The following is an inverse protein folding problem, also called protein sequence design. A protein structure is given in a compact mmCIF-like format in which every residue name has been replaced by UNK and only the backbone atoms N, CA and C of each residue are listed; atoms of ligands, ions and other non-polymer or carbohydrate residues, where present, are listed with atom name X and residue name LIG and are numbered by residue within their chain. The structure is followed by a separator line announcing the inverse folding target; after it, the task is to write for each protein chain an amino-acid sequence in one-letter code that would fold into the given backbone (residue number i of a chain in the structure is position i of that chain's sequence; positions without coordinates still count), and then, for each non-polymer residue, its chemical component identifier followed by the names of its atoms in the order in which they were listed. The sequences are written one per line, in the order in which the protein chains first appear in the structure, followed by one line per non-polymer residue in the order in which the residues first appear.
data_IF_633848157081
#
_entry.id   IF_633848157081
#
_cell.length_a   1.000
_cell.length_b   1.000
_cell.length_c   1.000
_cell.angle_alpha   90.00
_cell.angle_beta   90.00
_cell.angle_gamma   90.00
#
_symmetry.space_group_name_H-M   'P 1'
#
loop_
_entity.id
_entity.type
_entity.pdbx_description
1 polymer ?
#
# COMPACT_ATOMS: atom_id res chain seq x y z
N UNK A 1 4.30 7.28 -12.75
CA UNK A 1 4.75 6.80 -11.57
C UNK A 1 5.71 7.60 -10.59
N UNK A 2 5.82 8.06 -9.29
CA UNK A 2 6.83 8.24 -9.02
C UNK A 2 7.08 7.73 -7.85
N UNK A 3 8.40 7.30 -7.53
CA UNK A 3 8.63 6.38 -5.85
C UNK A 3 8.86 7.15 -4.98
N UNK A 4 8.50 6.83 -3.68
CA UNK A 4 8.49 7.31 -2.66
C UNK A 4 9.35 6.69 -1.60
N UNK A 5 10.34 7.50 -1.64
CA UNK A 5 11.81 7.92 -1.37
C UNK A 5 12.16 7.19 0.35
N UNK A 6 10.85 7.63 1.19
CA UNK A 6 10.94 7.05 2.78
C UNK A 6 9.28 6.33 3.34
N UNK A 7 9.84 5.33 3.71
CA UNK A 7 8.61 4.58 4.44
C UNK A 7 7.77 5.62 4.81
N UNK A 8 6.12 4.61 4.49
CA UNK A 8 5.02 5.27 4.45
C UNK A 8 4.46 5.80 6.36
N UNK A 9 5.25 5.68 7.38
CA UNK A 9 5.49 5.80 8.50
C UNK A 9 6.33 7.18 8.67
N UNK A 10 7.10 7.52 7.47
CA UNK A 10 7.55 8.81 8.08
C UNK A 10 7.41 10.08 7.19
N UNK A 11 6.33 9.97 6.19
CA UNK A 11 5.87 10.82 5.13
C UNK A 11 5.48 11.60 5.67
N UNK A 12 5.64 13.05 5.95
CA UNK A 12 4.41 13.76 6.32
C UNK A 12 3.65 14.32 5.03
N UNK A 13 2.47 14.59 5.41
CA UNK A 13 1.26 14.69 4.59
C UNK A 13 0.97 13.73 3.30
N UNK A 14 0.85 11.99 3.40
CA UNK A 14 0.56 11.65 2.80
C UNK A 14 -0.56 11.87 1.92
N UNK A 15 -1.74 12.65 2.12
CA UNK A 15 -3.23 12.98 2.08
C UNK A 15 -2.93 14.03 0.88
N UNK A 16 -1.41 14.77 0.50
CA UNK A 16 -1.48 15.62 -0.60
C UNK A 16 -0.63 15.46 -1.64
N UNK A 17 -0.29 14.03 -1.74
CA UNK A 17 0.54 13.48 -2.82
C UNK A 17 -0.95 12.46 -3.62
N UNK A 18 -0.27 12.87 -5.28
CA UNK A 18 -1.24 12.70 -6.10
C UNK A 18 -1.04 10.75 -6.12
N UNK A 19 -2.28 10.38 -5.58
CA UNK A 19 -2.14 9.12 -4.80
C UNK A 19 -2.19 7.81 -6.03
N UNK A 20 -2.71 8.39 -7.13
CA UNK A 20 -2.32 7.54 -8.88
C UNK A 20 -0.89 7.49 -9.53
N UNK A 21 -0.53 8.68 -8.95
CA UNK A 21 1.47 8.51 -9.67
C UNK A 21 2.26 8.09 -8.37
N UNK A 22 2.09 8.36 -7.37
CA UNK A 22 2.84 8.01 -6.13
C UNK A 22 2.84 6.49 -5.57
N UNK A 23 3.86 6.20 -5.54
CA UNK A 23 4.35 4.69 -5.39
C UNK A 23 4.98 4.29 -4.24
N UNK A 24 4.82 2.92 -3.93
CA UNK A 24 6.43 2.21 -2.74
C UNK A 24 6.49 1.04 -3.24
N UNK A 25 7.46 0.48 -2.95
CA UNK A 25 7.63 -0.87 -2.99
C UNK A 25 7.31 -1.42 -1.79
N UNK A 26 6.79 -2.99 -2.01
CA UNK A 26 6.39 -3.43 -1.44
C UNK A 26 7.27 -5.18 -1.33
N UNK A 27 7.77 -5.97 -0.19
CA UNK A 27 8.55 -7.61 -0.39
C UNK A 27 7.25 -7.83 0.11
N UNK A 28 6.58 -9.50 0.00
CA UNK A 28 6.04 -10.59 1.07
C UNK A 28 6.85 -11.14 1.99
N UNK A 29 6.73 -11.74 3.16
CA UNK A 29 7.47 -12.37 3.50
C UNK A 29 7.44 -13.82 2.49
N UNK A 30 9.59 -14.37 2.61
CA UNK A 30 9.92 -15.02 1.84
C UNK A 30 9.68 -14.94 0.54
N UNK A 31 9.12 -13.72 0.23
CA UNK A 31 8.87 -13.66 -1.56
C UNK A 31 10.64 -13.19 -2.18
N UNK A 32 10.98 -13.41 -3.04
CA UNK A 32 11.69 -12.56 -4.10
C UNK A 32 11.51 -11.38 -4.74
N UNK A 33 10.18 -11.63 -4.88
CA UNK A 33 9.39 -10.17 -5.66
C UNK A 33 8.83 -9.28 -5.09
N UNK A 34 9.44 -7.78 -5.96
CA UNK A 34 9.13 -6.46 -5.14
C UNK A 34 7.82 -6.26 -5.65
N UNK A 35 7.10 -6.35 -5.02
CA UNK A 35 5.33 -5.53 -5.91
C UNK A 35 5.96 -3.57 -5.96
N UNK A 36 5.23 -3.18 -6.80
CA UNK A 36 5.38 -1.68 -7.01
C UNK A 36 3.69 -1.59 -6.94
N UNK A 37 3.26 -0.70 -5.67
CA UNK A 37 1.84 -0.02 -5.49
C UNK A 37 1.54 1.48 -5.25
N UNK A 38 0.60 1.76 -5.85
CA UNK A 38 0.63 3.15 -5.97
C UNK A 38 -0.18 3.42 -4.50
N UNK A 39 -0.59 4.54 -3.84
CA UNK A 39 -1.24 4.63 -2.92
C UNK A 39 -2.96 4.28 -3.18
N UNK A 40 -3.74 4.08 -4.54
CA UNK A 40 -4.73 4.20 -4.55
C UNK A 40 -4.45 3.08 -4.53
N UNK A 41 -3.59 2.08 -4.95
CA UNK A 41 -3.95 0.87 -4.92
C UNK A 41 -3.67 -0.18 -3.86
N UNK A 42 -2.99 0.26 -2.55
CA UNK A 42 -3.04 0.25 -1.51
C UNK A 42 -3.91 0.51 -0.68
N UNK A 43 -4.67 1.58 -0.49
CA UNK A 43 -6.11 1.80 -0.46
C UNK A 43 -7.33 0.74 -0.74
N UNK A 44 -7.23 0.61 -2.05
CA UNK A 44 -8.34 -0.17 -3.04
C UNK A 44 -8.21 -1.58 -2.08
N UNK A 45 -6.70 -1.85 -2.01
CA UNK A 45 -6.42 -3.65 -1.44
C UNK A 45 -6.54 -3.78 0.22
N UNK A 46 -6.83 -2.88 0.63
CA UNK A 46 -6.56 -2.95 2.01
C UNK A 46 -8.30 -2.65 2.70
N UNK A 47 -9.23 -2.03 1.45
CA UNK A 47 -10.33 -1.38 1.62
C UNK A 47 -10.48 -0.45 2.96
N UNK A 48 -9.02 0.28 2.65
CA UNK A 48 -8.70 2.23 3.88
C UNK A 48 -8.77 3.18 2.72
N UNK A 49 -10.05 3.91 4.03
CA UNK A 49 -10.66 5.27 3.55
C UNK A 49 -9.81 5.94 2.91
N UNK A 50 -8.63 6.42 3.88
CA UNK A 50 -7.57 7.59 2.63
C UNK A 50 -6.41 7.58 3.20
N UNK A 51 -5.34 8.28 2.84
CA UNK A 51 -4.27 8.21 2.59
C UNK A 51 -3.60 8.07 4.42
N UNK A 52 -4.36 9.28 5.22
CA UNK A 52 -3.55 9.17 7.12
C UNK A 52 -4.02 7.79 7.29
N UNK A 53 -5.33 7.38 7.29
CA UNK A 53 -5.40 6.09 7.58
C UNK A 53 -4.54 4.62 7.04
N UNK A 54 -4.00 4.71 5.76
CA UNK A 54 -3.38 4.12 5.31
C UNK A 54 -1.91 4.31 6.62
N UNK A 55 -1.41 5.18 6.65
CA UNK A 55 -0.34 5.69 7.16
C UNK A 55 0.04 5.72 8.55
N UNK A 56 -0.82 5.74 9.29
CA UNK A 56 -1.48 5.29 10.97
C UNK A 56 -1.13 3.52 10.53
N UNK A 57 -1.93 2.89 9.77
CA UNK A 57 -1.87 1.35 9.04
C UNK A 57 -0.28 0.59 9.24
N UNK A 58 0.25 1.37 8.34
CA UNK A 58 2.15 1.26 8.12
C UNK A 58 2.77 1.89 9.76
N UNK A 59 2.57 2.22 10.69
CA UNK A 59 2.87 2.82 11.83
C UNK A 59 2.59 1.63 12.88
N UNK A 60 1.53 0.68 12.91
CA UNK A 60 1.57 -0.06 13.41
C UNK A 60 2.13 -0.90 13.07
N UNK A 61 2.03 -1.86 11.59
CA UNK A 61 3.14 -2.99 10.95
C UNK A 61 4.12 -2.42 11.11
N UNK A 62 4.76 -1.34 11.05
CA UNK A 62 6.09 -1.00 11.60
C UNK A 62 6.13 -1.24 13.22
N UNK A 63 5.44 -1.22 14.07
CA UNK A 63 5.58 -1.27 15.93
C UNK A 63 5.46 -2.26 16.26
N UNK A 64 4.75 -3.53 15.68
CA UNK A 64 4.82 -4.96 15.37
C UNK A 64 5.55 -5.74 15.33
N UNK A 65 6.85 -4.73 14.07
CA UNK A 65 7.96 -5.71 13.15
C UNK A 65 7.45 -6.39 12.59
N UNK A 66 6.48 -6.35 12.24
CA UNK A 66 5.58 -6.70 10.99
C UNK A 66 6.46 -6.30 9.46
N UNK A 67 6.82 -4.92 9.83
CA UNK A 67 7.06 -4.46 8.12
C UNK A 67 8.47 -3.73 8.53
N UNK A 68 9.30 -3.80 7.91
CA UNK A 68 10.80 -3.04 7.85
C UNK A 68 11.39 -2.57 6.66
N UNK A 69 11.61 -1.07 6.98
CA UNK A 69 12.16 -0.53 5.82
C UNK A 69 13.68 -0.85 5.42
N UNK A 70 14.10 -1.33 3.85
CA UNK A 70 15.45 -1.58 3.42
C UNK A 70 15.22 0.17 2.50
N UNK A 71 16.26 0.46 3.63
CA UNK A 71 16.74 1.62 2.83
C UNK A 71 17.70 1.58 1.31
N UNK A 72 18.04 0.41 1.38
CA UNK A 72 19.32 1.15 0.22
C UNK A 72 18.42 0.27 -1.51
N UNK A 73 17.18 0.00 -1.35
CA UNK A 73 16.45 -0.85 -2.19
C UNK A 73 15.07 0.03 -1.90
N UNK A 74 14.77 1.00 -1.09
CA UNK A 74 13.33 1.33 -1.13
C UNK A 74 12.42 1.00 -0.88
N UNK A 75 12.27 0.32 -0.22
CA UNK A 75 11.38 -1.57 -0.10
C UNK A 75 11.07 -1.49 1.70
N UNK A 76 9.43 -1.60 1.51
CA UNK A 76 8.82 -1.94 2.93
C UNK A 76 8.61 -3.48 2.77
N UNK A 77 9.90 -4.06 3.59
CA UNK A 77 9.52 -5.69 3.86
C UNK A 77 9.05 -6.13 4.87
N UNK A 78 8.51 -7.52 4.53
CA UNK A 78 7.40 -7.73 5.72
C UNK A 78 8.49 -8.95 6.41
N UNK A 79 8.19 -8.94 7.15
CA UNK A 79 9.29 -9.82 8.48
C UNK A 79 8.32 -11.43 8.78
N UNK A 80 6.99 -10.93 8.91
CA UNK A 80 6.13 -12.10 9.10
C UNK A 80 5.05 -12.39 7.70
N UNK A 81 4.14 -13.30 7.72
CA UNK A 81 3.37 -13.80 6.67
C UNK A 81 2.38 -12.66 6.78
N UNK A 82 1.51 -11.82 5.62
CA UNK A 82 0.59 -10.82 5.93
C UNK A 82 -0.38 -12.00 6.54
N UNK A 83 -0.74 -12.76 6.53
CA UNK A 83 -2.13 -13.38 7.08
C UNK A 83 -1.79 -13.58 8.84
N UNK A 84 -0.92 -13.35 9.22
CA UNK A 84 -0.70 -13.71 10.58
C UNK A 84 -1.29 -12.30 11.26
N UNK A 85 -0.92 -11.11 10.55
CA UNK A 85 -0.97 -9.96 11.78
C UNK A 85 -2.19 -8.95 11.14
N UNK A 86 -2.69 -9.29 9.26
CA UNK A 86 -3.28 -8.02 8.92
C UNK A 86 -4.55 -8.10 9.72
N UNK A 87 -5.34 -9.26 9.88
CA UNK A 87 -7.03 -8.97 10.36
C UNK A 87 -6.53 -8.70 12.05
N UNK A 88 -5.67 -9.22 12.91
CA UNK A 88 -5.43 -8.70 13.96
C UNK A 88 -5.29 -6.64 14.19
N UNK A 89 -4.45 -6.93 13.09
CA UNK A 89 -4.01 -5.08 13.58
C UNK A 89 -4.19 -4.15 12.69
N UNK A 90 -5.77 -4.26 12.30
CA UNK A 90 -6.57 -3.56 11.30
C UNK A 90 -7.25 -2.32 11.89
N UNK A 91 -6.69 -1.41 12.05
CA UNK A 91 -7.14 -0.03 12.43
C UNK A 91 -8.75 -0.12 11.83
N UNK A 92 -9.11 0.19 10.49
CA UNK A 92 -10.66 -0.03 10.21
C UNK A 92 -11.31 -1.00 9.93
N UNK A 93 -12.46 -1.61 10.97
CA UNK A 93 -12.76 -2.82 10.74
C UNK A 93 -13.77 -3.08 9.51
N UNK A 94 -14.61 -1.65 8.82
CA UNK A 94 -15.26 -1.58 7.92
C UNK A 94 -14.32 -1.68 6.35
N UNK A 95 -14.91 -2.08 5.68
CA UNK A 95 -14.04 -1.90 3.94
C UNK A 95 -14.54 -0.91 3.47
N UNK A 96 -13.90 0.30 3.06
CA UNK A 96 -14.11 0.99 2.31
C UNK A 96 -14.55 0.79 0.95
N UNK A 97 -15.62 1.07 0.30
CA UNK A 97 -15.53 0.35 -1.54
C UNK A 97 -15.27 1.53 -2.33
N UNK A 98 -13.66 1.55 -2.49
CA UNK A 98 -13.32 1.97 -3.53
C UNK A 98 -13.90 1.90 -4.93
N UNK A 99 -14.24 3.18 -6.14
CA UNK A 99 -14.32 1.98 -7.24
C UNK A 99 -13.53 1.37 -8.03
N UNK A 100 -13.88 0.64 -8.40
CA UNK A 100 -13.42 -0.82 -8.82
C UNK A 100 -12.44 -0.80 -9.97
N UNK A 101 -11.25 -1.05 -9.96
CA UNK A 101 -10.50 -1.17 -11.47
C UNK A 101 -10.93 -1.66 -12.39
N UNK A 102 -10.98 -1.59 -13.33
CA UNK A 102 -11.23 -2.05 -14.57
C UNK A 102 -10.33 -3.49 -14.76
N UNK A 103 -10.79 -4.87 -15.46
CA UNK A 103 -10.35 -5.90 -15.27
C UNK A 103 -9.59 -6.03 -16.76
N UNK A 104 -8.67 -6.36 -17.49
CA UNK A 104 -8.41 -7.39 -18.80
C UNK A 104 -7.27 -8.32 -18.17
N UNK A 105 -7.81 -9.75 -18.83
CA UNK A 105 -7.11 -10.82 -18.61
C UNK A 105 -6.35 -10.78 -17.14
N UNK A 106 -6.98 -10.76 -16.19
CA UNK A 106 -6.25 -10.57 -14.89
C UNK A 106 -6.10 -9.65 -14.33
N UNK A 107 -5.35 -8.13 -15.10
CA UNK A 107 -4.80 -7.59 -14.67
C UNK A 107 -5.78 -6.41 -14.19
N UNK A 108 -5.63 -5.54 -12.96
CA UNK A 108 -6.28 -4.58 -12.81
C UNK A 108 -5.74 -3.37 -13.19
N UNK A 109 -6.45 -2.55 -13.68
CA UNK A 109 -6.03 -1.27 -14.11
C UNK A 109 -6.96 0.11 -13.51
N UNK A 110 -6.52 0.69 -13.08
CA UNK A 110 -6.63 2.17 -12.00
C UNK A 110 -6.73 3.08 -12.75
N UNK A 111 -7.62 3.49 -13.44
CA UNK A 111 -8.09 5.59 -14.13
C UNK A 111 -9.19 5.38 -14.80
N UNK A 112 -9.43 6.49 -15.20
CA UNK A 112 -10.55 6.48 -16.14
C UNK A 112 -10.07 6.12 -17.50
N UNK A 113 -11.43 5.09 -18.16
CA UNK A 113 -11.30 4.50 -19.49
C UNK A 113 -11.13 6.30 -20.33
N UNK A 114 -10.13 6.23 -21.22
CA UNK A 114 -9.96 7.21 -22.20
C UNK A 114 -11.22 6.35 -23.37
N UNK A 115 -12.09 7.03 -23.81
CA UNK A 115 -13.06 6.20 -24.60
C UNK A 115 -11.88 6.66 -25.93
N UNK A 116 -12.23 5.71 -26.51
CA UNK A 116 -11.36 5.86 -28.32
C UNK A 116 -12.54 5.98 -28.73
#
# INVERSE_FOLDING_TARGET
MQLLNLPLWEITNLNTLEQHQSYIRLRLHEEIVVAECTIYELLWFFGIKDAATLQEQFVIWHDMGALVWNAQEHIHQETIPFADYFESSRIQTERTSHPTPYTESGAFFFGAKKEI
#
